data_IF_574006199591
#
_entry.id   IF_574006199591
#
_cell.length_a   1.000
_cell.length_b   1.000
_cell.length_c   1.000
_cell.angle_alpha   90.00
_cell.angle_beta   90.00
_cell.angle_gamma   90.00
#
_symmetry.space_group_name_H-M   'P 1'
#
loop_
_entity.id
_entity.type
_entity.pdbx_description
1 polymer ?
#
# COMPACT_ATOMS: atom_id res chain seq x y z
N UNK A 1 10.32 42.29 -51.95
CA UNK A 1 10.29 42.69 -50.52
C UNK A 1 10.02 41.97 -49.31
N UNK A 2 9.45 40.86 -49.64
CA UNK A 2 8.97 39.40 -48.82
C UNK A 2 10.43 38.93 -48.06
N UNK A 3 11.82 39.03 -49.38
CA UNK A 3 12.74 38.34 -48.42
C UNK A 3 13.24 39.65 -47.63
N UNK A 4 13.26 41.03 -47.64
CA UNK A 4 13.99 41.97 -47.10
C UNK A 4 12.97 41.93 -45.34
N UNK A 5 12.08 41.76 -45.85
CA UNK A 5 11.23 41.27 -44.37
C UNK A 5 11.64 40.16 -44.06
N UNK A 6 11.98 39.25 -44.40
CA UNK A 6 12.26 37.65 -43.82
C UNK A 6 13.86 38.23 -43.20
N UNK A 7 14.72 38.68 -43.71
CA UNK A 7 15.86 38.99 -43.15
C UNK A 7 15.84 39.81 -41.68
N UNK A 8 14.70 40.65 -41.53
CA UNK A 8 14.08 41.34 -40.50
C UNK A 8 13.83 40.52 -39.16
N UNK A 9 12.62 39.49 -39.62
CA UNK A 9 12.68 38.54 -38.74
C UNK A 9 13.62 37.84 -38.30
N UNK A 10 14.44 37.04 -39.13
CA UNK A 10 15.80 36.45 -38.98
C UNK A 10 16.52 37.33 -37.76
N UNK A 11 16.80 38.99 -38.05
CA UNK A 11 17.52 39.26 -37.31
C UNK A 11 17.20 39.87 -36.13
N UNK A 12 15.72 39.91 -35.79
CA UNK A 12 14.64 39.50 -34.43
C UNK A 12 15.60 38.60 -33.33
N UNK A 13 14.88 37.21 -34.33
CA UNK A 13 15.18 36.58 -33.86
C UNK A 13 16.23 36.31 -33.36
N UNK A 14 17.71 36.72 -33.43
CA UNK A 14 18.98 36.22 -33.24
C UNK A 14 19.36 37.23 -32.20
N UNK A 15 18.29 38.13 -31.97
CA UNK A 15 18.71 39.58 -31.22
C UNK A 15 17.85 38.74 -29.62
N UNK A 16 16.92 38.34 -29.68
CA UNK A 16 16.24 37.54 -29.09
C UNK A 16 17.26 36.23 -28.51
N UNK A 17 17.75 35.68 -29.47
CA UNK A 17 18.52 34.63 -28.70
C UNK A 17 19.85 35.54 -27.68
N UNK A 18 20.51 36.31 -28.23
CA UNK A 18 21.53 36.79 -27.48
C UNK A 18 21.32 37.18 -26.12
N UNK A 19 20.17 37.45 -25.76
CA UNK A 19 19.67 37.51 -24.60
C UNK A 19 19.29 36.65 -23.57
N UNK A 20 18.88 35.72 -24.27
CA UNK A 20 18.49 34.38 -23.15
C UNK A 20 20.08 34.00 -23.15
N UNK A 21 20.79 34.44 -22.99
CA UNK A 21 22.17 33.54 -22.61
C UNK A 21 22.53 33.76 -21.02
N UNK A 22 22.17 34.38 -20.64
CA UNK A 22 22.55 34.35 -19.13
C UNK A 22 22.49 33.52 -18.32
N UNK A 23 21.78 32.74 -18.51
CA UNK A 23 22.18 31.40 -17.66
C UNK A 23 23.52 30.32 -17.81
N UNK A 24 24.23 30.53 -19.45
CA UNK A 24 25.57 30.09 -19.62
C UNK A 24 26.30 30.91 -19.18
N UNK A 25 26.27 32.33 -19.29
CA UNK A 25 27.27 33.60 -18.37
C UNK A 25 27.17 33.09 -17.05
N UNK A 26 26.07 33.17 -16.26
CA UNK A 26 26.17 32.47 -14.59
C UNK A 26 26.98 31.26 -14.57
N UNK A 27 27.11 30.30 -15.53
CA UNK A 27 27.45 29.20 -15.13
C UNK A 27 28.89 29.02 -15.74
N UNK A 28 29.76 29.78 -16.65
CA UNK A 28 30.92 29.88 -17.01
C UNK A 28 31.51 31.18 -16.44
N UNK A 29 30.89 31.96 -15.49
CA UNK A 29 31.43 32.90 -15.11
C UNK A 29 31.69 32.31 -13.53
N UNK A 30 31.60 31.68 -13.25
CA UNK A 30 31.39 30.97 -11.83
C UNK A 30 31.19 31.69 -10.66
N UNK A 31 30.14 32.29 -10.92
CA UNK A 31 29.54 33.45 -9.87
C UNK A 31 28.96 32.81 -8.92
N UNK A 32 29.31 32.93 -7.79
CA UNK A 32 28.71 32.18 -6.63
C UNK A 32 27.35 32.90 -6.22
N UNK A 33 26.58 31.57 -6.63
CA UNK A 33 25.20 32.12 -6.52
C UNK A 33 24.93 32.99 -5.49
N UNK A 34 24.60 33.95 -4.34
CA UNK A 34 24.56 34.63 -3.05
C UNK A 34 23.64 33.73 -2.22
N UNK A 35 23.35 32.50 -2.55
CA UNK A 35 22.90 31.68 -2.16
C UNK A 35 23.39 31.14 -0.76
N UNK A 36 23.98 31.44 0.45
CA UNK A 36 24.15 31.15 1.39
C UNK A 36 24.05 29.53 1.66
N UNK A 37 25.66 28.88 1.50
CA UNK A 37 25.25 27.70 1.88
C UNK A 37 25.28 27.01 3.66
N UNK A 38 24.15 27.81 3.83
CA UNK A 38 23.31 27.63 5.30
C UNK A 38 22.49 26.48 4.39
N UNK A 39 22.92 25.26 5.69
CA UNK A 39 22.13 24.12 5.79
C UNK A 39 20.62 24.56 6.30
N UNK A 40 19.67 24.32 5.67
CA UNK A 40 18.47 24.72 6.22
C UNK A 40 17.74 24.41 7.40
N UNK A 41 18.76 24.90 8.71
CA UNK A 41 18.69 24.37 9.74
C UNK A 41 17.08 24.72 11.10
N UNK A 42 16.49 23.53 9.87
CA UNK A 42 14.72 23.74 10.86
C UNK A 42 15.30 23.42 12.43
N UNK A 43 14.84 23.96 13.44
CA UNK A 43 15.05 23.87 14.73
C UNK A 43 13.74 22.50 14.70
N UNK A 44 14.28 21.15 15.00
CA UNK A 44 12.68 20.44 15.19
C UNK A 44 12.43 20.55 16.75
N UNK A 45 11.56 20.29 17.28
CA UNK A 45 10.71 19.75 18.36
C UNK A 45 11.54 18.87 19.32
N UNK A 46 12.14 19.04 20.71
CA UNK A 46 12.92 17.98 20.95
C UNK A 46 11.62 16.80 21.05
N UNK A 47 12.69 15.35 21.23
CA UNK A 47 11.73 14.24 20.79
C UNK A 47 11.51 13.92 22.71
N UNK A 48 10.07 14.27 22.94
CA UNK A 48 8.95 14.06 24.13
C UNK A 48 9.02 12.74 23.90
N UNK A 49 8.60 11.99 25.17
CA UNK A 49 7.96 10.85 24.85
C UNK A 49 6.33 10.98 24.98
N UNK A 50 5.65 10.43 24.71
CA UNK A 50 4.10 10.52 24.42
C UNK A 50 3.98 10.37 25.92
N UNK A 51 2.69 10.74 26.06
CA UNK A 51 1.61 10.78 27.77
C UNK A 51 2.19 9.23 28.11
N UNK A 52 1.63 8.50 27.24
CA UNK A 52 0.95 6.97 27.98
C UNK A 52 2.90 6.28 27.35
N UNK A 53 3.76 6.55 27.28
CA UNK A 53 5.23 5.90 27.03
C UNK A 53 5.18 4.12 27.72
N UNK A 54 4.49 5.17 29.33
CA UNK A 54 4.58 3.52 30.36
C UNK A 54 3.01 2.73 30.14
N UNK A 55 2.00 3.15 29.82
CA UNK A 55 0.64 2.74 29.93
C UNK A 55 0.78 1.17 28.74
N UNK A 56 0.60 0.28 29.46
CA UNK A 56 -0.17 -1.03 28.74
C UNK A 56 -1.68 -0.67 28.69
N UNK A 57 -2.09 -1.59 27.76
CA UNK A 57 -4.04 -1.25 27.34
C UNK A 57 -3.85 -2.36 28.78
N UNK A 58 -5.04 -2.01 29.05
CA UNK A 58 -6.05 -3.07 30.10
C UNK A 58 -6.47 -3.91 29.33
N UNK A 59 -6.12 -5.59 30.02
CA UNK A 59 -6.67 -6.48 29.16
C UNK A 59 -7.98 -6.79 29.17
N UNK A 60 -8.95 -6.57 28.53
CA UNK A 60 -10.60 -6.01 28.10
C UNK A 60 -10.83 -7.80 28.85
N UNK A 61 -11.84 -7.65 30.11
CA UNK A 61 -12.74 -8.39 30.38
C UNK A 61 -13.48 -8.98 29.26
N UNK A 62 -13.20 -10.54 29.05
CA UNK A 62 -13.53 -11.19 28.27
C UNK A 62 -15.40 -11.08 28.53
N UNK A 63 -16.07 -10.57 27.51
CA UNK A 63 -16.82 -10.48 27.54
C UNK A 63 -17.36 -12.64 27.21
N UNK A 64 -18.14 -12.35 27.82
CA UNK A 64 -18.83 -13.62 28.05
C UNK A 64 -19.28 -13.83 26.90
N UNK A 65 -19.37 -14.08 25.66
CA UNK A 65 -19.90 -14.28 24.58
C UNK A 65 -20.36 -15.26 24.79
N UNK A 66 -22.15 -15.03 24.65
CA UNK A 66 -22.81 -16.21 24.59
C UNK A 66 -22.39 -17.92 23.86
N UNK A 67 -22.09 -19.05 24.51
CA UNK A 67 -21.06 -19.72 23.71
C UNK A 67 -22.28 -20.59 22.14
N UNK A 68 -23.56 -20.06 22.58
CA UNK A 68 -24.61 -20.48 21.21
C UNK A 68 -24.58 -19.45 20.33
N UNK A 69 -24.20 -17.97 20.59
CA UNK A 69 -23.39 -17.16 19.56
C UNK A 69 -22.44 -17.34 18.66
N UNK A 70 -20.94 -18.24 19.33
CA UNK A 70 -19.78 -18.62 18.69
C UNK A 70 -19.79 -20.27 17.77
N UNK A 71 -20.82 -20.82 18.36
CA UNK A 71 -20.99 -22.50 17.85
C UNK A 71 -22.04 -22.06 16.56
N UNK A 72 -22.69 -21.58 16.31
CA UNK A 72 -23.45 -21.05 15.25
C UNK A 72 -22.37 -20.21 14.00
N UNK A 73 -21.59 -19.23 14.59
CA UNK A 73 -20.52 -18.70 13.94
C UNK A 73 -19.56 -19.16 13.48
N UNK A 74 -19.38 -20.61 13.75
CA UNK A 74 -18.08 -21.62 13.68
C UNK A 74 -19.15 -22.55 12.54
N UNK A 75 -20.14 -22.74 12.95
CA UNK A 75 -20.75 -24.04 11.85
C UNK A 75 -20.85 -23.19 10.29
N UNK A 76 -21.23 -21.77 10.10
CA UNK A 76 -21.68 -21.03 9.05
C UNK A 76 -20.23 -20.71 8.63
N UNK A 77 -19.05 -21.17 9.50
CA UNK A 77 -17.89 -20.39 8.56
C UNK A 77 -17.04 -21.94 8.16
N UNK A 78 -17.55 -23.13 9.07
CA UNK A 78 -17.18 -24.33 8.18
C UNK A 78 -18.44 -24.86 7.27
N UNK A 79 -19.38 -24.02 6.83
CA UNK A 79 -20.63 -24.45 5.91
C UNK A 79 -21.04 -25.94 6.22
N UNK A 80 -21.39 -25.59 7.43
CA UNK A 80 -21.89 -27.10 8.10
C UNK A 80 -23.84 -26.85 7.55
N UNK A 81 -23.93 -25.05 7.82
CA UNK A 81 -25.55 -24.65 7.41
C UNK A 81 -25.65 -24.56 5.91
N UNK A 82 -25.50 -25.81 5.14
CA UNK A 82 -26.11 -25.17 3.37
C UNK A 82 -27.87 -24.96 3.80
N UNK A 83 -28.26 -23.69 3.24
CA UNK A 83 -29.31 -23.64 3.15
C UNK A 83 -29.96 -24.55 1.81
N UNK A 84 -30.96 -25.08 1.77
CA UNK A 84 -31.20 -25.92 0.25
C UNK A 84 -30.55 -27.65 0.32
N UNK A 85 -31.36 -28.25 0.61
CA UNK A 85 -32.60 -29.41 -0.44
C UNK A 85 -32.29 -31.00 0.44
N UNK A 86 -33.27 -30.95 0.35
CA UNK A 86 -34.30 -32.32 1.14
C UNK A 86 -33.48 -33.22 -0.28
N UNK A 87 -32.61 -34.27 0.71
CA UNK A 87 -32.64 -35.50 -0.31
C UNK A 87 -31.71 -36.55 0.41
N UNK A 88 -32.89 -37.16 1.17
CA UNK A 88 -33.01 -38.69 0.68
C UNK A 88 -31.57 -39.73 1.29
N UNK A 89 -31.71 -40.75 1.99
CA UNK A 89 -31.31 -41.65 1.96
C UNK A 89 -29.75 -41.38 2.10
N UNK A 90 -29.13 -42.68 3.17
CA UNK A 90 -29.03 -44.15 3.25
C UNK A 90 -27.93 -44.18 4.68
N UNK A 91 -28.48 -45.07 5.17
CA UNK A 91 -28.31 -45.88 6.58
C UNK A 91 -27.28 -46.84 6.55
N UNK A 92 -25.74 -46.22 5.65
CA UNK A 92 -24.99 -47.58 5.24
C UNK A 92 -23.82 -47.02 6.60
N UNK A 93 -24.47 -48.34 7.28
CA UNK A 93 -23.73 -48.64 8.64
C UNK A 93 -22.34 -49.36 7.85
N UNK A 94 -21.43 -48.67 7.74
CA UNK A 94 -20.20 -49.59 7.49
C UNK A 94 -18.83 -48.94 8.22
N UNK A 95 -18.86 -49.46 9.56
CA UNK A 95 -17.78 -49.40 10.86
C UNK A 95 -16.28 -49.85 9.96
N UNK A 96 -15.56 -49.34 8.92
CA UNK A 96 -14.54 -49.49 8.13
C UNK A 96 -14.11 -48.01 8.79
N UNK A 97 -13.03 -48.28 9.27
CA UNK A 97 -12.02 -48.13 10.39
C UNK A 97 -11.09 -47.01 9.65
N UNK A 98 -10.74 -45.89 10.02
CA UNK A 98 -10.25 -44.50 9.98
C UNK A 98 -9.07 -44.80 8.86
N UNK A 99 -8.40 -45.75 9.10
CA UNK A 99 -6.80 -46.78 8.18
C UNK A 99 -7.66 -47.34 7.41
N UNK A 100 -8.63 -47.68 7.01
CA UNK A 100 -9.32 -48.43 5.79
C UNK A 100 -9.23 -47.87 5.31
N UNK A 101 -9.94 -46.08 4.89
CA UNK A 101 -10.31 -45.21 4.17
C UNK A 101 -8.98 -44.64 4.26
N UNK A 102 -8.12 -44.38 4.73
CA UNK A 102 -6.93 -43.65 4.16
C UNK A 102 -6.15 -44.73 3.25
N UNK A 103 -6.37 -45.75 3.36
CA UNK A 103 -5.13 -47.11 2.53
C UNK A 103 -6.01 -46.77 1.45
N UNK A 104 -7.20 -46.57 1.21
CA UNK A 104 -7.97 -47.05 -0.03
C UNK A 104 -7.66 -45.73 -1.06
N UNK A 105 -7.64 -44.79 -0.45
CA UNK A 105 -7.38 -42.95 -0.61
C UNK A 105 -5.91 -42.94 -1.51
N UNK A 106 -4.77 -43.42 -0.62
CA UNK A 106 -3.50 -43.67 -1.26
C UNK A 106 -3.31 -45.12 -2.47
N UNK A 107 -4.26 -46.00 -1.92
CA UNK A 107 -3.79 -46.93 -3.33
C UNK A 107 -4.90 -46.58 -4.21
N UNK A 108 -5.69 -45.60 -4.75
CA UNK A 108 -6.63 -45.47 -6.19
C UNK A 108 -5.62 -44.37 -6.82
N UNK A 109 -4.20 -43.98 -6.26
CA UNK A 109 -3.77 -42.81 -7.21
C UNK A 109 -2.11 -43.48 -8.26
#
# INVERSE_FOLDING_TARGET
MKLISFCKILFLGLLLFLISCQSVKDGLTGQKKSNSDEFLVQKKNPLVQPPNYGELPTPTDKKVYNEESIDNEIEKLLGVYSEDEDQSNENNNSNDSIETSILKKINNN
#
